data_IF_947901587639
#
_entry.id   IF_947901587639
#
_cell.length_a   1.000
_cell.length_b   1.000
_cell.length_c   1.000
_cell.angle_alpha   90.00
_cell.angle_beta   90.00
_cell.angle_gamma   90.00
#
_symmetry.space_group_name_H-M   'P 1'
#
loop_
_entity.id
_entity.type
_entity.pdbx_description
1 polymer ?
#
# COMPACT_ATOMS: atom_id res chain seq x y z
N UNK A 1 -20.98 19.74 37.46
CA UNK A 1 -19.99 20.36 36.91
C UNK A 1 -18.40 20.32 37.69
N UNK A 2 -18.09 19.89 38.69
CA UNK A 2 -16.83 19.84 38.92
C UNK A 2 -16.01 18.61 38.72
N UNK A 3 -16.91 17.24 37.89
CA UNK A 3 -16.20 16.63 37.23
C UNK A 3 -15.81 16.89 35.61
N UNK A 4 -16.38 17.85 35.14
CA UNK A 4 -15.94 18.40 33.53
C UNK A 4 -14.76 19.35 33.81
N UNK A 5 -14.70 20.05 34.65
CA UNK A 5 -13.42 21.47 35.08
C UNK A 5 -12.05 20.52 35.61
N UNK A 6 -12.50 18.90 36.37
CA UNK A 6 -11.19 18.44 36.72
C UNK A 6 -10.72 17.65 35.30
N UNK A 7 -11.56 17.17 34.54
CA UNK A 7 -11.19 16.58 33.26
C UNK A 7 -10.30 17.44 32.58
N UNK A 8 -10.57 18.66 32.25
CA UNK A 8 -9.86 19.57 31.62
C UNK A 8 -8.97 20.36 32.13
N UNK A 9 -8.80 20.36 33.85
CA UNK A 9 -7.42 20.86 34.22
C UNK A 9 -6.24 19.61 33.87
N UNK A 10 -6.75 18.50 34.16
CA UNK A 10 -5.67 16.71 33.98
C UNK A 10 -5.26 17.41 32.57
N UNK A 11 -6.09 17.17 31.53
CA UNK A 11 -5.55 17.08 29.86
C UNK A 11 -5.36 18.51 29.91
N UNK A 12 -5.48 19.67 30.43
CA UNK A 12 -4.57 20.91 30.19
C UNK A 12 -3.55 20.71 30.52
N UNK A 13 -3.11 20.29 31.99
CA UNK A 13 -1.84 19.98 32.68
C UNK A 13 -0.97 19.22 32.31
N UNK A 14 -1.24 18.17 31.63
CA UNK A 14 -1.04 16.90 30.85
C UNK A 14 -0.05 17.40 29.09
N UNK A 15 -0.82 18.52 28.72
CA UNK A 15 -1.01 19.11 27.64
C UNK A 15 0.21 20.20 27.60
N UNK A 16 0.19 20.53 28.83
CA UNK A 16 1.53 21.90 29.16
C UNK A 16 2.62 21.66 29.59
N UNK A 17 3.17 19.98 30.27
CA UNK A 17 3.77 19.54 30.45
C UNK A 17 4.75 18.78 29.19
N UNK A 18 3.67 18.56 28.41
CA UNK A 18 4.52 18.09 26.92
C UNK A 18 4.74 18.86 26.18
N UNK A 19 4.42 19.93 26.06
CA UNK A 19 4.65 21.22 25.37
C UNK A 19 5.88 21.59 25.75
N UNK A 20 5.96 21.65 27.21
CA UNK A 20 6.73 22.23 28.16
C UNK A 20 8.38 21.28 28.09
N UNK A 21 8.43 20.24 27.60
CA UNK A 21 8.89 18.73 27.99
C UNK A 21 9.72 18.71 26.14
N UNK A 22 8.85 18.93 25.29
CA UNK A 22 8.72 19.11 23.49
C UNK A 22 9.77 20.09 23.00
N UNK A 23 9.71 21.38 24.21
CA UNK A 23 10.56 22.43 23.66
C UNK A 23 11.71 22.48 24.56
N UNK A 24 12.19 22.04 25.20
CA UNK A 24 13.29 22.26 26.19
C UNK A 24 13.96 20.53 26.26
N UNK A 25 13.56 19.58 25.78
CA UNK A 25 14.04 17.91 25.67
C UNK A 25 14.96 18.33 24.32
N UNK A 26 16.39 17.85 25.11
CA UNK A 26 17.34 17.58 23.36
C UNK A 26 16.66 16.76 22.30
N UNK A 27 16.70 17.21 21.36
CA UNK A 27 16.38 16.77 20.16
C UNK A 27 17.38 15.95 19.79
N UNK A 28 16.25 14.27 19.55
CA UNK A 28 17.41 13.71 18.50
C UNK A 28 16.13 13.49 17.24
N UNK A 29 17.63 12.25 16.87
CA UNK A 29 16.58 12.20 15.78
C UNK A 29 15.52 11.92 15.31
N UNK A 30 15.20 10.60 16.00
CA UNK A 30 13.70 10.48 16.02
C UNK A 30 12.78 11.78 16.22
N UNK A 31 12.89 12.88 17.14
CA UNK A 31 12.39 13.97 17.61
C UNK A 31 12.12 14.80 16.03
N UNK A 32 13.27 15.03 15.31
CA UNK A 32 13.67 16.09 14.09
C UNK A 32 12.91 14.86 13.01
N UNK A 33 13.12 14.14 13.02
CA UNK A 33 13.64 13.67 11.40
C UNK A 33 12.41 12.72 11.48
N UNK A 34 11.95 11.56 12.60
CA UNK A 34 11.35 10.39 12.19
C UNK A 34 10.43 9.97 11.23
N UNK A 35 9.24 11.45 11.92
CA UNK A 35 7.78 11.11 10.84
C UNK A 35 8.50 11.90 9.24
N UNK A 36 8.99 12.31 9.18
CA UNK A 36 9.82 12.53 7.78
C UNK A 36 10.15 11.37 6.73
N UNK A 37 10.82 10.59 8.13
CA UNK A 37 11.54 9.46 7.12
C UNK A 37 10.62 8.55 7.25
N UNK A 38 9.61 8.21 8.43
CA UNK A 38 8.53 7.19 8.15
C UNK A 38 7.77 7.01 6.92
N UNK A 39 7.41 8.79 6.74
CA UNK A 39 6.57 8.65 5.84
C UNK A 39 6.93 8.68 4.20
N UNK A 40 7.99 9.39 4.07
CA UNK A 40 8.92 9.38 2.83
C UNK A 40 9.35 7.67 2.32
N UNK A 41 9.95 6.99 4.01
CA UNK A 41 10.49 5.61 3.06
C UNK A 41 9.12 4.91 2.87
N UNK A 42 8.22 5.15 3.59
CA UNK A 42 6.19 4.13 3.66
C UNK A 42 6.11 4.83 2.04
N UNK A 43 6.36 6.02 1.53
CA UNK A 43 5.47 5.92 0.01
C UNK A 43 6.35 5.66 -1.20
N UNK A 44 7.93 5.97 -0.60
CA UNK A 44 8.89 4.97 -1.33
C UNK A 44 8.91 4.29 -1.80
N UNK A 45 8.92 3.31 -0.99
CA UNK A 45 8.76 1.41 -1.22
C UNK A 45 7.68 0.95 -1.88
N UNK A 46 6.58 1.71 -0.96
CA UNK A 46 5.29 1.40 -1.58
C UNK A 46 5.12 1.68 -3.10
N UNK A 47 5.25 3.02 -3.73
CA UNK A 47 5.69 2.87 -4.81
C UNK A 47 6.10 2.33 -6.14
N UNK A 48 8.19 2.22 -5.44
CA UNK A 48 9.02 1.10 -6.17
C UNK A 48 8.63 -0.57 -6.34
N UNK A 49 8.06 -1.04 -5.12
CA UNK A 49 7.68 -2.10 -5.40
C UNK A 49 6.12 -2.52 -6.28
N UNK A 50 5.20 -1.03 -5.98
CA UNK A 50 3.57 -1.20 -6.69
C UNK A 50 3.93 -1.12 -8.66
N UNK A 51 5.07 -0.51 -8.91
CA UNK A 51 5.87 -0.24 -9.83
C UNK A 51 7.05 -1.77 -10.52
N UNK A 52 7.56 -2.30 -9.71
CA UNK A 52 7.97 -3.55 -9.68
C UNK A 52 7.21 -4.69 -10.56
N UNK A 53 5.99 -4.64 -8.93
CA UNK A 53 4.66 -5.65 -9.53
C UNK A 53 4.14 -5.48 -10.86
N UNK A 54 3.96 -4.76 -11.17
CA UNK A 54 2.90 -3.96 -12.80
C UNK A 54 3.44 -3.75 -13.72
N UNK A 55 4.42 -3.07 -13.48
CA UNK A 55 5.65 -2.13 -14.88
C UNK A 55 6.52 -2.86 -15.65
N UNK A 56 6.92 -3.71 -14.69
CA UNK A 56 8.28 -4.47 -15.15
C UNK A 56 8.11 -5.85 -16.37
N UNK A 57 6.64 -6.06 -16.24
CA UNK A 57 6.56 -7.11 -17.32
C UNK A 57 6.79 -8.40 -16.64
N UNK A 58 6.74 -8.43 -15.12
CA UNK A 58 6.61 -9.86 -14.65
C UNK A 58 5.53 -10.71 -14.81
N UNK A 59 5.87 -12.01 -15.45
CA UNK A 59 4.63 -12.84 -15.22
C UNK A 59 4.40 -13.55 -14.20
N UNK A 60 3.43 -13.51 -13.54
CA UNK A 60 3.35 -13.77 -12.18
C UNK A 60 2.21 -15.37 -12.41
N UNK A 61 2.15 -15.67 -13.80
CA UNK A 61 1.28 -17.16 -13.70
C UNK A 61 0.11 -17.29 -12.50
N UNK A 62 -0.67 -16.03 -12.55
CA UNK A 62 -1.65 -16.52 -11.16
C UNK A 62 -3.10 -17.27 -11.94
N UNK A 63 -3.67 -17.96 -10.97
CA UNK A 63 -4.45 -19.14 -11.09
C UNK A 63 -5.59 -19.00 -12.45
N UNK A 64 -5.72 -19.45 -13.66
CA UNK A 64 -6.51 -19.39 -14.55
C UNK A 64 -7.60 -19.60 -14.18
N UNK A 65 -8.75 -20.32 -12.92
CA UNK A 65 -9.91 -20.23 -12.65
C UNK A 65 -10.75 -18.78 -12.65
N UNK A 66 -11.41 -18.85 -12.92
CA UNK A 66 -12.53 -17.55 -13.27
C UNK A 66 -11.93 -16.52 -13.80
N UNK A 67 -10.80 -16.72 -14.82
CA UNK A 67 -10.52 -15.54 -15.33
C UNK A 67 -9.68 -15.95 -16.67
N UNK A 68 -9.71 -16.93 -17.11
CA UNK A 68 -9.44 -17.16 -18.16
C UNK A 68 -10.53 -18.00 -18.83
N UNK A 69 -11.27 -17.74 -19.87
CA UNK A 69 -12.14 -19.33 -20.20
C UNK A 69 -11.39 -20.19 -21.46
N UNK A 70 -11.74 -21.05 -21.07
CA UNK A 70 -10.33 -22.83 -21.07
C UNK A 70 -10.94 -22.67 -23.58
N UNK A 71 -9.97 -22.59 -24.11
CA UNK A 71 -10.02 -22.97 -25.70
C UNK A 71 -9.54 -24.27 -25.72
N UNK A 72 -10.71 -24.64 -26.56
CA UNK A 72 -10.52 -26.37 -27.35
C UNK A 72 -9.31 -26.11 -27.91
N UNK A 73 -8.12 -26.87 -27.80
CA UNK A 73 -6.58 -27.36 -28.34
C UNK A 73 -6.39 -28.08 -29.14
N UNK A 74 -7.32 -29.11 -29.73
CA UNK A 74 -7.76 -29.95 -30.95
C UNK A 74 -8.61 -29.61 -31.72
N UNK A 75 -8.66 -29.08 -32.77
CA UNK A 75 -9.10 -29.55 -33.85
C UNK A 75 -10.33 -30.48 -34.26
N UNK A 76 -11.45 -29.91 -34.21
CA UNK A 76 -12.86 -30.83 -34.14
C UNK A 76 -12.11 -31.66 -35.77
N UNK A 77 -12.79 -32.74 -35.42
CA UNK A 77 -11.94 -33.55 -36.91
C UNK A 77 -12.69 -33.27 -38.46
N UNK A 78 -13.44 -32.27 -38.52
CA UNK A 78 -13.65 -31.63 -39.42
C UNK A 78 -13.58 -30.24 -40.30
N UNK A 79 -13.18 -29.23 -39.25
CA UNK A 79 -12.92 -28.05 -39.60
C UNK A 79 -11.46 -27.68 -40.49
N UNK A 80 -10.58 -28.37 -39.96
CA UNK A 80 -9.39 -27.86 -40.49
C UNK A 80 -9.49 -28.19 -42.30
N UNK A 81 -10.33 -28.47 -43.00
CA UNK A 81 -10.43 -28.23 -44.38
C UNK A 81 -10.95 -26.81 -44.73
N UNK A 82 -11.74 -26.28 -43.86
CA UNK A 82 -12.32 -24.66 -43.88
C UNK A 82 -11.20 -23.42 -44.33
N UNK A 83 -10.42 -23.83 -42.86
CA UNK A 83 -9.53 -22.81 -42.84
C UNK A 83 -8.41 -22.72 -43.71
N UNK A 84 -8.11 -23.35 -44.92
CA UNK A 84 -7.00 -23.56 -45.43
C UNK A 84 -7.68 -22.98 -46.98
N UNK A 85 -8.85 -22.68 -47.23
CA UNK A 85 -9.58 -22.74 -48.56
C UNK A 85 -9.52 -21.10 -48.60
N UNK A 86 -9.55 -20.36 -47.42
CA UNK A 86 -10.29 -18.77 -47.22
C UNK A 86 -8.77 -18.35 -48.07
N UNK A 87 -7.82 -17.98 -48.23
CA UNK A 87 -6.98 -16.89 -49.02
C UNK A 87 -7.41 -16.40 -49.99
#
# INVERSE_FOLDING_TARGET
MYRFAKTVAILGGRAGRQLRHGSTAPQDFHSKYGMGVLVSGSVFCTAVWAYVLTQTGIVWNVSPVKRMTPKPWRDQPGEAEESQSGR
#
